data_IF_755726094465
#
_entry.id   IF_755726094465
#
_cell.length_a   1.000
_cell.length_b   1.000
_cell.length_c   1.000
_cell.angle_alpha   90.00
_cell.angle_beta   90.00
_cell.angle_gamma   90.00
#
_symmetry.space_group_name_H-M   'P 1'
#
loop_
_entity.id
_entity.type
_entity.pdbx_description
1 polymer ?
#
# COMPACT_ATOMS: atom_id res chain seq x y z
N UNK A 1 -43.57 15.90 24.44
CA UNK A 1 -42.49 16.57 24.05
C UNK A 1 -41.42 15.58 24.57
N UNK A 2 -41.02 15.88 26.22
CA UNK A 2 -39.90 14.88 26.94
C UNK A 2 -39.29 14.06 26.75
N UNK A 3 -40.33 12.76 25.80
CA UNK A 3 -39.53 11.87 25.05
C UNK A 3 -38.59 12.34 23.81
N UNK A 4 -39.20 13.07 22.83
CA UNK A 4 -38.34 13.64 21.68
C UNK A 4 -36.89 14.16 22.21
N UNK A 5 -37.09 14.85 23.21
CA UNK A 5 -36.04 15.55 23.85
C UNK A 5 -35.14 15.20 24.29
N UNK A 6 -35.29 13.38 25.05
CA UNK A 6 -34.86 12.54 25.41
C UNK A 6 -33.68 11.56 24.25
N UNK A 7 -34.94 11.52 23.31
CA UNK A 7 -34.15 10.57 22.09
C UNK A 7 -33.31 11.42 21.25
N UNK A 8 -33.10 12.66 21.46
CA UNK A 8 -32.33 13.87 20.71
C UNK A 8 -30.71 13.77 21.34
N UNK A 9 -31.41 13.98 22.52
CA UNK A 9 -30.27 13.66 23.72
C UNK A 9 -29.28 12.44 23.45
N UNK A 10 -29.88 11.15 23.02
CA UNK A 10 -29.30 10.05 22.90
C UNK A 10 -28.50 10.38 21.70
N UNK A 11 -29.17 10.09 20.79
CA UNK A 11 -28.28 10.64 19.48
C UNK A 11 -27.40 11.53 19.58
N UNK A 12 -27.16 12.61 20.43
CA UNK A 12 -26.13 13.53 19.75
C UNK A 12 -25.37 12.98 21.03
N UNK A 13 -25.09 12.66 22.52
CA UNK A 13 -24.27 11.62 23.29
C UNK A 13 -23.33 10.53 22.06
N UNK A 14 -24.50 9.95 21.67
CA UNK A 14 -23.94 8.77 20.68
C UNK A 14 -23.31 9.08 19.50
N UNK A 15 -23.33 10.56 18.85
CA UNK A 15 -22.30 10.90 17.65
C UNK A 15 -21.31 11.62 18.41
N UNK A 16 -20.90 12.44 19.65
CA UNK A 16 -20.09 12.53 20.32
C UNK A 16 -19.05 11.32 21.09
N UNK A 17 -19.93 10.36 21.76
CA UNK A 17 -18.95 8.87 21.66
C UNK A 17 -18.12 8.66 20.31
N UNK A 18 -18.85 8.61 19.37
CA UNK A 18 -18.47 8.09 17.88
C UNK A 18 -17.10 8.76 17.57
N UNK A 19 -16.91 10.04 18.19
CA UNK A 19 -15.97 10.98 17.60
C UNK A 19 -14.35 11.06 18.30
N UNK A 20 -14.83 10.10 19.71
CA UNK A 20 -13.88 10.17 20.43
C UNK A 20 -12.91 8.44 20.47
N UNK A 21 -13.55 7.81 19.36
CA UNK A 21 -13.33 6.49 19.14
C UNK A 21 -11.89 6.58 17.67
N UNK A 22 -12.44 7.94 17.15
CA UNK A 22 -11.97 8.16 15.62
C UNK A 22 -10.35 8.54 15.83
N UNK A 23 -9.48 7.80 16.78
CA UNK A 23 -8.21 7.80 16.70
C UNK A 23 -7.24 7.73 15.66
N UNK A 24 -7.40 9.14 15.38
CA UNK A 24 -6.45 9.04 14.11
C UNK A 24 -5.35 8.44 13.97
N UNK A 25 -5.83 6.95 13.20
CA UNK A 25 -4.40 5.81 12.97
C UNK A 25 -3.54 6.88 12.74
N UNK A 26 -2.11 7.15 13.02
CA UNK A 26 -0.82 7.77 12.10
C UNK A 26 -0.31 6.43 11.43
N UNK A 27 -0.99 6.65 10.22
CA UNK A 27 -0.74 5.84 9.08
C UNK A 27 0.60 5.46 9.02
N UNK A 28 1.55 4.22 9.45
CA UNK A 28 2.47 4.38 9.72
C UNK A 28 3.20 3.97 8.06
N UNK A 29 4.33 4.90 7.90
CA UNK A 29 5.08 4.45 6.56
C UNK A 29 4.81 3.32 6.17
N UNK A 30 4.14 3.28 4.90
CA UNK A 30 4.28 1.97 3.94
C UNK A 30 5.49 1.45 3.89
N UNK A 31 5.91 -0.15 3.58
CA UNK A 31 6.66 -0.59 2.92
C UNK A 31 7.02 -0.67 1.55
N UNK A 32 7.80 -0.18 1.04
CA UNK A 32 7.39 -0.53 -0.36
C UNK A 32 7.78 -1.76 -0.92
N UNK A 33 7.38 -2.34 -1.58
CA UNK A 33 7.50 -3.26 -2.50
C UNK A 33 7.84 -2.88 -4.04
N UNK A 34 9.04 -3.15 -4.55
CA UNK A 34 9.47 -2.73 -5.71
C UNK A 34 9.01 -4.25 -6.42
N UNK A 35 8.33 -3.44 -8.01
CA UNK A 35 8.00 -5.07 -8.67
C UNK A 35 8.54 -4.50 -9.96
N UNK A 36 10.15 -4.71 -10.50
CA UNK A 36 10.33 -4.22 -12.00
C UNK A 36 10.55 -5.70 -12.44
N UNK A 37 9.64 -5.85 -13.62
CA UNK A 37 9.77 -6.93 -14.01
C UNK A 37 9.50 -6.17 -15.58
N UNK A 38 9.19 -7.41 -16.87
CA UNK A 38 8.85 -7.18 -18.40
C UNK A 38 7.26 -7.21 -18.24
N UNK A 39 6.61 -5.36 -18.14
CA UNK A 39 5.34 -5.41 -18.09
C UNK A 39 4.28 -5.61 -19.51
N UNK A 40 5.39 -5.74 -20.64
CA UNK A 40 5.20 -5.97 -21.75
C UNK A 40 4.65 -7.39 -21.88
N UNK A 41 5.02 -8.26 -21.36
CA UNK A 41 5.23 -9.52 -21.33
C UNK A 41 3.95 -10.30 -20.28
N UNK A 42 3.00 -11.33 -20.70
CA UNK A 42 2.18 -12.49 -19.94
C UNK A 42 3.03 -12.80 -18.85
N UNK A 43 4.21 -12.47 -18.62
CA UNK A 43 4.84 -13.41 -17.71
C UNK A 43 4.72 -12.05 -15.99
N UNK A 44 5.56 -10.81 -16.54
CA UNK A 44 5.23 -10.04 -15.86
C UNK A 44 4.04 -9.34 -14.98
N UNK A 45 3.37 -9.22 -16.18
CA UNK A 45 1.23 -8.88 -16.08
C UNK A 45 1.29 -9.75 -14.79
N UNK A 46 1.11 -11.18 -15.00
CA UNK A 46 0.25 -12.15 -14.04
C UNK A 46 1.36 -11.88 -13.22
N UNK A 47 2.59 -11.91 -12.48
CA UNK A 47 3.76 -11.37 -11.43
C UNK A 47 3.27 -10.41 -10.80
N UNK A 48 2.62 -9.00 -11.40
CA UNK A 48 2.15 -8.11 -11.11
C UNK A 48 1.33 -8.06 -9.94
N UNK A 49 0.14 -8.63 -11.35
CA UNK A 49 -1.49 -9.12 -10.32
C UNK A 49 -1.02 -10.49 -8.95
N UNK A 50 -0.52 -11.35 -9.03
CA UNK A 50 0.17 -11.83 -7.49
C UNK A 50 0.41 -11.29 -6.92
N UNK A 51 1.56 -10.28 -6.52
CA UNK A 51 2.08 -9.61 -6.05
C UNK A 51 0.88 -8.23 -5.35
N UNK A 52 0.07 -7.83 -6.10
CA UNK A 52 -1.46 -6.96 -5.72
C UNK A 52 -2.49 -8.13 -5.66
N UNK A 53 -2.62 -9.07 -5.27
CA UNK A 53 -3.21 -10.11 -4.33
C UNK A 53 -2.75 -10.15 -3.05
N UNK A 54 -1.84 -10.40 -3.36
CA UNK A 54 -1.17 -10.91 -1.82
C UNK A 54 -1.01 -9.31 -1.17
N UNK A 55 -0.32 -8.62 -1.23
CA UNK A 55 -0.22 -7.43 -0.81
C UNK A 55 -1.84 -6.77 -0.26
N UNK A 56 -2.76 -7.19 -1.38
CA UNK A 56 -4.61 -6.30 -0.61
C UNK A 56 -4.95 -7.52 0.92
N UNK A 57 -4.06 -8.98 0.34
CA UNK A 57 -4.95 -9.97 1.57
C UNK A 57 -4.15 -9.16 3.12
N UNK A 58 -2.91 -9.00 2.79
CA UNK A 58 -1.78 -8.74 3.45
C UNK A 58 -2.43 -7.48 4.34
N UNK A 59 -2.14 -6.16 3.46
CA UNK A 59 -3.29 -5.17 3.88
C UNK A 59 -4.55 -5.31 4.94
N UNK A 60 -5.64 -6.18 4.13
CA UNK A 60 -6.31 -6.25 4.82
C UNK A 60 -6.44 -7.14 6.32
N UNK A 61 -5.04 -8.04 6.27
CA UNK A 61 -5.17 -8.49 7.78
C UNK A 61 -4.81 -7.26 8.71
N UNK A 62 -4.19 -6.12 8.39
CA UNK A 62 -3.71 -4.81 9.24
C UNK A 62 -2.17 -4.84 8.93
N UNK A 63 -1.55 -5.04 7.58
CA UNK A 63 -0.01 -5.18 7.02
C UNK A 63 0.48 -6.27 7.98
N UNK A 64 2.23 -5.74 8.15
CA UNK A 64 3.08 -6.51 8.62
C UNK A 64 3.60 -5.96 9.71
N UNK A 65 4.17 -6.76 10.94
CA UNK A 65 4.32 -6.28 11.81
C UNK A 65 6.07 -6.31 11.84
N UNK A 66 6.18 -4.38 11.96
CA UNK A 66 7.70 -3.96 12.15
C UNK A 66 7.91 -3.63 13.38
N UNK A 67 8.95 -3.96 14.10
CA UNK A 67 9.51 -4.13 15.72
C UNK A 67 7.56 -4.32 16.54
N UNK A 68 7.32 -2.93 17.05
CA UNK A 68 5.86 -2.01 18.06
C UNK A 68 4.74 -1.85 17.07
N UNK A 69 5.11 -1.99 15.54
CA UNK A 69 4.15 -0.95 14.80
C UNK A 69 3.28 -1.76 13.59
N UNK A 70 2.60 -1.54 13.13
CA UNK A 70 1.75 -2.88 12.00
C UNK A 70 2.22 -1.37 10.59
N UNK A 71 2.72 -1.92 9.70
CA UNK A 71 2.65 -1.10 8.46
C UNK A 71 2.40 -1.71 7.34
N UNK A 72 1.56 -1.12 6.30
CA UNK A 72 1.28 -1.35 5.00
C UNK A 72 2.16 -1.47 4.03
N UNK A 73 2.03 -2.35 3.03
CA UNK A 73 2.67 -2.97 2.09
C UNK A 73 1.80 -1.70 1.15
N UNK A 74 2.91 -1.39 0.07
CA UNK A 74 2.74 -0.03 -1.20
C UNK A 74 3.10 -0.93 -2.13
N UNK A 75 2.91 -0.99 -3.45
CA UNK A 75 3.59 -1.66 -4.62
C UNK A 75 3.57 -0.22 -5.40
N UNK A 76 4.86 -1.01 -5.94
CA UNK A 76 5.82 0.47 -6.91
C UNK A 76 6.15 -0.71 -8.03
N UNK A 77 5.86 -0.04 -9.59
CA UNK A 77 6.29 -1.20 -10.66
C UNK A 77 6.77 -0.37 -11.34
N UNK A 78 7.53 -1.12 -12.48
CA UNK A 78 8.58 -0.16 -13.31
C UNK A 78 8.35 -1.42 -14.52
N UNK A 79 8.10 -0.80 -15.72
CA UNK A 79 8.59 -1.73 -17.08
C UNK A 79 10.21 -1.68 -17.36
N UNK A 80 10.37 -3.21 -17.33
CA UNK A 80 12.66 -3.20 -17.96
C UNK A 80 12.36 -3.53 -19.11
N UNK A 81 11.16 -3.85 -19.51
CA UNK A 81 11.13 -4.67 -21.06
C UNK A 81 13.10 -5.74 -21.08
N UNK A 82 13.39 -5.61 -20.11
CA UNK A 82 14.69 -7.13 -20.02
C UNK A 82 14.35 -8.53 -20.47
N UNK A 83 12.91 -8.98 -20.90
CA UNK A 83 12.65 -9.98 -21.70
C UNK A 83 12.51 -10.14 -23.27
N UNK A 84 12.33 -8.87 -23.55
CA UNK A 84 12.24 -8.44 -25.07
C UNK A 84 13.84 -8.38 -25.63
N UNK A 85 13.45 -9.12 -26.85
CA UNK A 85 14.85 -9.04 -27.70
C UNK A 85 15.41 -7.65 -27.99
N UNK A 86 16.76 -7.36 -28.19
CA UNK A 86 17.23 -6.31 -28.54
C UNK A 86 17.45 -5.10 -27.41
N UNK A 87 16.67 -5.64 -26.25
CA UNK A 87 16.66 -4.66 -25.02
C UNK A 87 17.98 -4.70 -24.14
N UNK A 88 19.19 -3.69 -24.12
CA UNK A 88 20.54 -3.49 -23.43
C UNK A 88 20.41 -3.90 -22.53
N UNK A 89 20.96 -5.12 -21.63
CA UNK A 89 21.27 -4.97 -20.06
C UNK A 89 21.72 -3.66 -19.66
N UNK A 90 22.41 -2.79 -19.30
CA UNK A 90 22.28 -1.15 -18.82
C UNK A 90 20.82 -0.88 -18.82
N UNK A 91 19.84 -0.86 -20.21
CA UNK A 91 18.80 0.02 -19.64
C UNK A 91 17.98 -0.72 -18.59
N UNK A 92 18.22 -1.73 -18.43
CA UNK A 92 17.24 -2.76 -17.15
C UNK A 92 17.71 -2.41 -15.89
N UNK A 93 18.96 -2.23 -15.68
CA UNK A 93 20.02 -1.80 -14.28
C UNK A 93 19.30 -0.34 -14.59
N UNK A 94 19.29 0.59 -15.49
CA UNK A 94 18.76 1.72 -15.18
C UNK A 94 17.31 1.46 -14.93
N UNK A 95 16.37 0.60 -14.88
CA UNK A 95 14.92 0.79 -14.71
C UNK A 95 15.26 0.79 -13.51
N UNK A 96 15.95 -0.26 -12.63
CA UNK A 96 16.07 -1.25 -11.30
C UNK A 96 16.65 0.10 -10.53
N UNK A 97 17.61 0.70 -11.18
CA UNK A 97 18.18 2.14 -9.90
C UNK A 97 17.32 2.86 -9.87
N UNK A 98 16.24 3.03 -10.94
CA UNK A 98 15.61 4.42 -10.77
C UNK A 98 13.70 3.89 -9.58
N UNK A 99 13.95 2.49 -9.88
CA UNK A 99 12.86 2.12 -8.80
C UNK A 99 13.07 2.12 -7.75
N UNK A 100 14.31 1.68 -7.34
CA UNK A 100 14.96 2.18 -5.66
C UNK A 100 15.11 3.23 -5.37
N UNK A 101 15.87 4.42 -6.45
CA UNK A 101 16.27 5.46 -5.75
C UNK A 101 15.23 6.61 -5.90
N UNK A 102 14.07 6.29 -7.03
CA UNK A 102 12.90 7.70 -6.99
C UNK A 102 11.77 7.32 -6.47
N UNK A 103 11.61 6.02 -5.85
CA UNK A 103 10.37 5.11 -5.17
C UNK A 103 10.46 5.17 -3.62
N UNK A 104 11.60 5.77 -3.16
CA UNK A 104 11.55 5.76 -1.71
C UNK A 104 12.16 4.45 -1.37
N UNK A 105 12.36 3.32 -2.34
CA UNK A 105 13.10 2.11 -1.58
C UNK A 105 13.93 2.23 -0.16
N UNK A 106 14.28 3.21 -0.21
CA UNK A 106 15.92 3.44 0.92
C UNK A 106 15.84 4.67 2.01
N UNK A 107 14.29 4.44 2.82
CA UNK A 107 14.71 5.13 4.01
C UNK A 107 14.89 3.89 4.89
N UNK A 108 16.57 3.89 5.03
CA UNK A 108 16.89 3.41 6.32
C UNK A 108 16.69 3.95 7.67
#
# INVERSE_FOLDING_TARGET
>A
MKKRVWLFTLILASCFVSMIFNQSAVAADPIVIGVPTSLGFSEGKESLKAVQMAVDEINAAGGVKVGTERRPFKIESIDLRDAAPGVPVSEALLGLEKIILEKNQLRL
#
